data_IF_414773134166
#
_entry.id   IF_414773134166
#
_cell.length_a   1.000
_cell.length_b   1.000
_cell.length_c   1.000
_cell.angle_alpha   90.00
_cell.angle_beta   90.00
_cell.angle_gamma   90.00
#
_symmetry.space_group_name_H-M   'P 1'
#
loop_
_entity.id
_entity.type
_entity.pdbx_description
1 polymer ?
#
# COMPACT_ATOMS: atom_id res chain seq x y z
N UNK A 1 48.12 8.81 11.30
CA UNK A 1 47.46 8.30 10.17
C UNK A 1 46.27 7.96 10.78
N UNK A 2 45.00 9.33 10.54
CA UNK A 2 44.06 9.21 10.88
C UNK A 2 43.10 8.65 9.69
N UNK A 3 42.38 7.30 9.91
CA UNK A 3 41.57 6.64 9.46
C UNK A 3 39.77 7.30 9.87
N UNK A 4 39.59 8.27 8.76
CA UNK A 4 38.42 8.89 9.24
C UNK A 4 37.13 7.51 8.16
N UNK A 5 36.75 7.07 9.13
CA UNK A 5 35.26 5.91 9.24
C UNK A 5 34.48 6.78 8.59
N UNK A 6 34.11 7.07 7.29
CA UNK A 6 33.33 7.65 6.90
C UNK A 6 32.00 6.19 7.31
N UNK A 7 31.10 6.53 8.00
CA UNK A 7 29.68 5.80 8.55
C UNK A 7 28.74 6.44 7.44
N UNK A 8 28.76 5.52 6.46
CA UNK A 8 27.71 5.61 5.31
C UNK A 8 26.36 5.31 6.18
N UNK A 9 26.05 6.60 6.38
CA UNK A 9 24.45 6.81 6.63
C UNK A 9 23.87 6.30 5.47
N UNK A 10 23.49 5.36 5.38
CA UNK A 10 22.18 5.15 4.48
C UNK A 10 20.74 5.86 5.36
N UNK A 11 20.25 6.45 4.80
CA UNK A 11 19.43 7.31 5.36
C UNK A 11 18.36 6.42 4.60
N UNK A 12 17.00 5.88 5.76
CA UNK A 12 16.10 4.88 5.15
C UNK A 12 14.94 6.17 4.49
N UNK A 13 15.67 6.68 3.02
CA UNK A 13 14.74 7.74 2.40
C UNK A 13 13.08 6.91 1.99
N UNK A 14 12.30 7.86 2.55
CA UNK A 14 10.89 7.41 2.49
C UNK A 14 10.95 8.15 0.87
N UNK A 15 10.24 7.39 -0.48
CA UNK A 15 10.28 8.28 -1.75
C UNK A 15 9.04 8.26 -1.72
N UNK A 16 8.36 9.51 -2.21
CA UNK A 16 6.83 9.76 -3.08
C UNK A 16 7.40 10.08 -4.20
N UNK A 17 6.15 9.11 -5.21
CA UNK A 17 5.99 9.42 -6.99
C UNK A 17 4.79 9.53 -6.93
N UNK A 18 4.64 10.89 -7.63
CA UNK A 18 3.37 11.20 -8.05
C UNK A 18 3.21 10.98 -9.45
N UNK A 19 1.45 10.51 -9.52
CA UNK A 19 1.52 10.05 -11.15
C UNK A 19 2.26 9.16 -11.57
N UNK A 20 2.52 7.87 -10.96
CA UNK A 20 3.28 6.87 -10.74
C UNK A 20 2.74 5.92 -11.90
N UNK A 21 1.61 5.42 -12.58
CA UNK A 21 1.32 5.00 -13.51
C UNK A 21 1.11 6.08 -14.82
N UNK A 22 1.06 5.80 -15.95
CA UNK A 22 0.12 6.63 -17.27
C UNK A 22 -1.30 6.70 -16.39
N UNK A 23 -1.86 7.74 -17.11
CA UNK A 23 -3.48 7.93 -16.64
C UNK A 23 -4.07 6.48 -17.43
N UNK A 24 -3.69 6.54 -18.50
CA UNK A 24 -4.47 5.06 -19.16
C UNK A 24 -4.36 3.56 -18.59
N UNK A 25 -3.22 3.14 -17.88
CA UNK A 25 -3.04 1.88 -17.19
C UNK A 25 -3.58 2.32 -15.84
N UNK A 26 -3.59 3.19 -14.89
CA UNK A 26 -4.23 3.74 -13.33
C UNK A 26 -5.87 3.33 -14.13
N UNK A 27 -6.61 4.05 -14.96
CA UNK A 27 -7.89 3.79 -14.93
C UNK A 27 -8.26 2.39 -15.15
N UNK A 28 -7.33 2.05 -16.28
CA UNK A 28 -7.72 0.35 -16.49
C UNK A 28 -7.69 -0.30 -14.96
N UNK A 29 -6.81 0.01 -14.16
CA UNK A 29 -6.39 -0.73 -12.85
C UNK A 29 -7.72 -0.20 -12.07
N UNK A 30 -7.83 1.21 -11.79
CA UNK A 30 -9.45 0.87 -11.29
C UNK A 30 -10.65 0.33 -11.77
N UNK A 31 -11.01 0.23 -13.00
CA UNK A 31 -12.25 -0.28 -13.73
C UNK A 31 -11.80 -1.89 -13.36
N UNK A 32 -10.78 -2.35 -13.43
CA UNK A 32 -10.44 -3.73 -12.90
C UNK A 32 -10.59 -4.23 -11.65
N UNK A 33 -10.64 -3.39 -10.48
CA UNK A 33 -10.68 -2.96 -9.39
C UNK A 33 -12.06 -2.91 -8.80
N UNK A 34 -13.06 -2.69 -9.80
CA UNK A 34 -14.28 -2.20 -9.57
C UNK A 34 -14.77 -1.01 -8.64
N UNK A 35 -13.73 -0.55 -8.78
CA UNK A 35 -13.65 1.07 -7.23
C UNK A 35 -14.60 2.32 -8.00
N UNK A 36 -14.70 2.29 -9.39
CA UNK A 36 -15.96 3.23 -9.94
C UNK A 36 -17.00 2.89 -10.18
N UNK A 37 -17.28 2.12 -10.68
CA UNK A 37 -19.01 0.91 -11.20
C UNK A 37 -18.82 0.06 -11.17
N UNK A 38 -20.11 -0.78 -11.24
CA UNK A 38 -20.72 -1.82 -11.31
C UNK A 38 -20.34 -2.31 -12.79
N UNK A 39 -19.77 -2.28 -13.52
CA UNK A 39 -20.05 -2.48 -14.95
C UNK A 39 -19.75 -4.43 -15.45
N UNK A 40 -18.39 -4.69 -14.04
CA UNK A 40 -18.37 -6.29 -14.63
C UNK A 40 -19.06 -6.69 -14.01
N UNK A 41 -18.99 -7.72 -15.30
CA UNK A 41 -20.56 -9.35 -14.70
C UNK A 41 -19.69 -10.17 -13.49
N UNK A 42 -18.28 -10.40 -14.00
CA UNK A 42 -17.54 -10.89 -12.95
C UNK A 42 -16.39 -9.60 -11.73
N UNK A 43 -16.41 -9.08 -10.74
CA UNK A 43 -15.92 -7.71 -10.33
C UNK A 43 -14.79 -8.92 -9.35
N UNK A 44 -13.66 -7.96 -8.88
CA UNK A 44 -12.91 -8.31 -8.24
C UNK A 44 -13.74 -8.64 -6.88
N UNK A 45 -12.92 -9.86 -6.35
CA UNK A 45 -13.71 -9.88 -5.15
C UNK A 45 -13.42 -9.15 -4.08
N UNK A 46 -13.76 -8.94 -3.01
CA UNK A 46 -13.28 -8.07 -1.74
C UNK A 46 -13.79 -9.08 -0.25
N UNK A 47 -12.88 -9.37 0.58
CA UNK A 47 -13.08 -10.19 2.09
C UNK A 47 -12.51 -9.12 2.88
N UNK A 48 -14.09 -9.02 3.89
CA UNK A 48 -14.56 -8.37 4.86
C UNK A 48 -13.49 -8.50 5.65
N UNK A 49 -12.73 -7.76 6.77
CA UNK A 49 -12.08 -8.39 8.01
C UNK A 49 -12.22 -7.51 9.07
N UNK A 50 -12.58 -7.70 10.47
CA UNK A 50 -13.02 -7.50 11.46
C UNK A 50 -12.35 -6.07 12.18
N UNK A 51 -10.83 -6.43 11.60
CA UNK A 51 -9.77 -5.82 12.11
C UNK A 51 -8.95 -5.06 11.04
N UNK A 52 -8.01 -4.19 11.39
CA UNK A 52 -6.92 -3.93 10.05
C UNK A 52 -5.52 -4.28 10.48
N UNK A 53 -5.32 -4.39 11.52
CA UNK A 53 -3.95 -4.42 12.12
C UNK A 53 -3.88 -5.62 12.98
N UNK A 54 -4.59 -5.74 13.93
CA UNK A 54 -4.32 -6.23 15.08
C UNK A 54 -5.77 -6.68 15.92
N UNK A 55 -6.34 -8.20 16.19
CA UNK A 55 -7.76 -8.45 16.86
C UNK A 55 -8.14 -7.83 17.57
N UNK A 56 -9.30 -6.70 17.95
CA UNK A 56 -9.82 -6.17 18.80
C UNK A 56 -9.70 -4.49 18.03
N UNK A 57 -8.57 -4.25 17.23
CA UNK A 57 -9.00 -2.83 17.21
C UNK A 57 -9.94 -2.94 16.56
N UNK A 58 -10.47 -1.57 16.31
CA UNK A 58 -12.04 -1.02 16.43
C UNK A 58 -12.48 -0.95 14.44
N UNK A 59 -11.16 -1.01 13.91
CA UNK A 59 -11.08 -0.67 12.53
C UNK A 59 -11.39 -1.62 11.50
N UNK A 60 -12.38 -1.18 10.87
CA UNK A 60 -12.60 -3.04 9.67
C UNK A 60 -12.53 -2.14 8.45
N UNK A 61 -12.05 -3.49 7.71
CA UNK A 61 -11.64 -2.91 5.99
C UNK A 61 -12.08 -4.14 5.34
N UNK A 62 -11.81 -3.69 3.90
CA UNK A 62 -12.27 -4.96 2.79
C UNK A 62 -10.59 -5.22 2.28
N UNK A 63 -10.31 -6.53 2.00
CA UNK A 63 -9.34 -6.74 1.45
C UNK A 63 -9.12 -8.33 0.55
N UNK A 64 -8.15 -7.29 -0.56
CA UNK A 64 -7.85 -8.81 -1.60
C UNK A 64 -6.60 -9.25 -1.58
N UNK A 65 -6.06 -10.62 -1.31
CA UNK A 65 -4.61 -10.36 -1.62
C UNK A 65 -4.60 -11.12 -2.80
N UNK A 66 -3.44 -10.48 -4.05
CA UNK A 66 -3.10 -10.83 -5.18
C UNK A 66 -2.03 -11.99 -4.93
N UNK A 67 -0.57 -11.58 -4.00
CA UNK A 67 0.23 -12.26 -4.01
C UNK A 67 0.25 -12.68 -2.49
N UNK A 68 0.32 -14.04 -2.24
CA UNK A 68 1.00 -14.35 -0.67
C UNK A 68 1.67 -15.77 -0.86
N UNK A 69 2.69 -16.05 -0.22
CA UNK A 69 3.22 -17.00 0.35
C UNK A 69 3.73 -17.46 -1.44
N UNK A 70 4.80 -17.19 -2.01
CA UNK A 70 5.53 -17.26 -2.93
C UNK A 70 4.88 -17.06 -4.05
N UNK A 71 3.05 -16.90 -4.45
CA UNK A 71 2.64 -17.04 -5.47
C UNK A 71 1.86 -16.47 -5.84
N UNK A 72 1.12 -16.40 -6.77
CA UNK A 72 0.04 -15.82 -7.35
C UNK A 72 -1.64 -16.49 -6.69
N UNK A 73 -2.41 -15.59 -6.02
CA UNK A 73 -3.30 -16.06 -4.86
C UNK A 73 -4.54 -15.35 -5.78
N UNK A 74 -5.00 -14.50 -6.56
CA UNK A 74 -5.59 -14.83 -7.46
C UNK A 74 -5.68 -14.46 -8.73
N UNK A 75 -6.88 -14.59 -9.92
CA UNK A 75 -6.64 -14.63 -11.13
C UNK A 75 -6.61 -13.10 -11.76
N UNK A 76 -6.90 -12.09 -10.77
CA UNK A 76 -6.67 -10.35 -10.58
C UNK A 76 -5.10 -9.99 -10.66
N UNK A 77 -4.15 -10.90 -10.25
CA UNK A 77 -2.74 -10.23 -9.85
C UNK A 77 -2.23 -10.28 -10.99
N UNK A 78 -2.78 -10.77 -12.66
CA UNK A 78 -2.18 -9.73 -13.71
C UNK A 78 -2.38 -7.83 -14.13
N UNK A 79 -4.28 -7.66 -13.42
CA UNK A 79 -3.53 -6.45 -13.06
C UNK A 79 -2.68 -5.78 -13.00
N UNK A 80 -2.04 -5.67 -12.23
CA UNK A 80 -1.29 -5.46 -11.40
C UNK A 80 0.35 -5.26 -12.03
N UNK A 81 0.33 -6.05 -13.53
CA UNK A 81 1.45 -5.87 -14.38
C UNK A 81 2.29 -4.37 -14.64
N UNK A 82 0.99 -3.32 -14.77
CA UNK A 82 2.07 -2.04 -15.03
C UNK A 82 2.96 -1.55 -13.84
N UNK A 83 2.39 -1.76 -12.67
CA UNK A 83 2.92 -1.73 -11.22
C UNK A 83 4.57 -2.57 -10.90
N UNK A 84 4.28 -3.59 -11.26
CA UNK A 84 5.23 -4.76 -11.24
C UNK A 84 6.52 -3.90 -12.19
N UNK A 85 5.89 -4.18 -13.28
CA UNK A 85 6.94 -3.66 -14.23
C UNK A 85 7.54 -2.34 -13.76
N UNK A 86 7.21 -1.66 -13.32
CA UNK A 86 7.90 0.18 -12.75
C UNK A 86 8.58 -0.36 -11.47
N UNK A 87 7.78 -1.05 -10.20
CA UNK A 87 8.60 -1.69 -9.07
C UNK A 87 9.97 -2.87 -9.23
N UNK A 88 9.98 -3.30 -10.48
CA UNK A 88 10.66 -4.03 -10.63
C UNK A 88 11.70 -4.61 -9.85
N UNK A 89 10.82 -5.98 -9.21
CA UNK A 89 11.41 -6.46 -7.87
C UNK A 89 12.08 -7.61 -8.49
N UNK A 90 13.18 -8.04 -7.41
CA UNK A 90 14.07 -9.06 -7.56
C UNK A 90 13.00 -10.36 -7.52
N UNK A 91 12.30 -9.92 -6.04
CA UNK A 91 11.21 -10.92 -5.42
C UNK A 91 9.94 -10.43 -4.63
N UNK A 92 9.12 -10.75 -5.38
CA UNK A 92 7.83 -10.37 -3.99
C UNK A 92 7.76 -11.20 -3.25
N UNK A 93 7.11 -10.72 -1.95
CA UNK A 93 6.61 -11.31 -0.67
C UNK A 93 5.47 -11.48 -0.25
N UNK A 94 4.58 -10.37 -0.74
CA UNK A 94 3.53 -9.72 -1.02
C UNK A 94 2.72 -8.58 -1.51
N UNK A 95 1.52 -8.42 -2.14
CA UNK A 95 0.73 -7.90 -2.49
C UNK A 95 -0.62 -7.94 -1.88
N UNK A 96 -0.75 -6.69 -1.37
CA UNK A 96 -2.44 -6.93 -0.93
C UNK A 96 -3.36 -5.11 -0.84
N UNK A 97 -4.40 -5.53 -1.91
CA UNK A 97 -5.23 -4.46 -1.30
C UNK A 97 -5.59 -4.64 -0.10
N UNK A 98 -6.29 -2.99 -0.17
CA UNK A 98 -7.07 -2.77 1.69
C UNK A 98 -8.15 -1.65 0.87
N UNK A 99 -9.03 -1.97 1.13
CA UNK A 99 -10.74 -0.92 1.32
C UNK A 99 -10.92 -0.41 2.49
N UNK A 100 -11.08 0.39 2.72
CA UNK A 100 -11.72 1.27 3.83
C UNK A 100 -13.26 1.91 3.67
N UNK A 101 -14.13 1.84 4.43
CA UNK A 101 -15.07 2.69 4.20
C UNK A 101 -15.09 3.63 4.92
N UNK A 102 -15.99 4.59 4.58
CA UNK A 102 -15.92 6.15 4.88
C UNK A 102 -16.38 6.55 6.10
N UNK A 103 -15.41 7.08 7.51
CA UNK A 103 -15.39 6.86 8.87
C UNK A 103 -16.21 8.13 8.96
N UNK A 104 -16.93 8.83 10.61
CA UNK A 104 -16.77 9.75 10.78
C UNK A 104 -16.33 10.33 11.29
N UNK A 105 -14.71 10.29 12.00
CA UNK A 105 -13.61 10.40 12.45
C UNK A 105 -12.25 10.34 11.57
N UNK A 106 -11.51 11.06 11.54
CA UNK A 106 -10.09 10.46 11.18
C UNK A 106 -9.44 10.27 12.40
N UNK A 107 -9.15 8.78 12.67
CA UNK A 107 -8.96 7.79 13.49
C UNK A 107 -7.39 7.42 12.61
N UNK A 108 -6.21 7.56 14.21
CA UNK A 108 -5.25 6.35 13.29
C UNK A 108 -5.35 5.14 14.06
N UNK A 109 -4.89 4.15 13.19
CA UNK A 109 -4.59 2.78 13.43
C UNK A 109 -3.21 2.46 14.13
N UNK A 110 -3.10 1.05 14.62
CA UNK A 110 -1.59 0.95 15.78
C UNK A 110 -0.76 0.70 14.98
N UNK A 111 0.47 1.89 14.67
CA UNK A 111 1.76 1.41 14.27
C UNK A 111 2.62 -0.07 14.11
N UNK A 112 2.79 -0.80 12.67
CA UNK A 112 3.01 -1.57 12.54
C UNK A 112 4.32 -2.14 11.56
N UNK A 113 4.84 -2.98 11.38
CA UNK A 113 5.40 -3.75 10.05
C UNK A 113 4.02 -4.62 9.15
N UNK A 114 4.25 -4.20 7.71
CA UNK A 114 3.32 -5.49 6.86
C UNK A 114 4.13 -6.67 7.20
N UNK A 115 4.78 -7.61 6.95
CA UNK A 115 5.69 -8.37 6.91
C UNK A 115 6.90 -8.63 7.47
N UNK A 116 7.42 -9.79 8.18
CA UNK A 116 8.60 -9.76 8.87
C UNK A 116 9.58 -9.65 7.96
N UNK A 117 10.73 -8.50 8.65
CA UNK A 117 11.78 -7.91 7.61
C UNK A 117 12.94 -9.45 7.79
N UNK A 118 13.29 -9.60 6.73
CA UNK A 118 14.53 -10.44 6.20
C UNK A 118 15.82 -10.09 5.93
N UNK A 119 15.40 -9.01 5.39
CA UNK A 119 16.63 -8.34 4.40
C UNK A 119 16.59 -6.76 4.53
N UNK A 120 18.02 -6.21 4.56
CA UNK A 120 17.96 -4.76 5.09
C UNK A 120 17.45 -3.95 3.75
N UNK A 121 17.30 -4.82 2.54
CA UNK A 121 17.21 -4.21 1.03
C UNK A 121 15.59 -4.42 0.45
N UNK A 122 14.76 -4.89 2.10
CA UNK A 122 13.04 -5.35 1.69
C UNK A 122 12.37 -3.79 1.96
N UNK A 123 11.25 -4.10 0.99
CA UNK A 123 11.00 -2.61 0.98
C UNK A 123 9.27 -2.49 0.63
N UNK A 124 8.82 -1.36 1.58
CA UNK A 124 7.59 -2.01 1.44
C UNK A 124 6.81 -0.51 0.82
N UNK A 125 5.89 -0.69 -0.77
CA UNK A 125 5.27 -0.12 -1.25
C UNK A 125 3.76 0.45 -1.18
N UNK A 126 3.24 1.65 -1.08
CA UNK A 126 1.93 1.74 -1.09
C UNK A 126 1.30 2.74 -1.79
N UNK A 127 0.53 2.47 -2.99
CA UNK A 127 -0.07 2.57 -4.29
C UNK A 127 -1.69 3.14 -3.81
N UNK A 128 -1.29 4.53 -3.51
CA UNK A 128 -3.30 4.98 -3.62
C UNK A 128 -3.99 5.22 -4.63
N UNK A 129 -4.98 4.55 -4.55
CA UNK A 129 -6.45 4.38 -5.75
C UNK A 129 -7.00 5.44 -5.73
N UNK A 130 -7.34 6.45 -4.88
CA UNK A 130 -8.10 7.42 -5.16
C UNK A 130 -7.32 8.40 -3.70
N UNK A 131 -8.41 10.04 -4.09
CA UNK A 131 -7.90 10.93 -3.50
C UNK A 131 -8.37 11.04 -2.53
N UNK A 132 -8.35 11.47 -1.01
CA UNK A 132 -8.78 11.61 0.24
C UNK A 132 -8.27 11.92 1.23
N UNK A 133 -9.10 12.47 1.99
CA UNK A 133 -8.21 13.17 3.73
C UNK A 133 -7.55 12.43 4.10
N UNK A 134 -7.83 10.84 4.50
CA UNK A 134 -6.94 10.14 5.25
C UNK A 134 -5.33 10.15 4.67
N UNK A 135 -4.56 9.76 5.53
CA UNK A 135 -3.33 9.54 5.44
C UNK A 135 -2.20 8.14 5.98
N UNK A 136 -1.17 8.18 5.78
CA UNK A 136 -0.02 6.98 5.96
C UNK A 136 0.92 8.09 6.50
N UNK A 137 1.27 7.43 8.03
CA UNK A 137 2.17 7.74 8.76
C UNK A 137 3.36 7.34 8.75
N UNK A 138 4.84 7.38 9.08
CA UNK A 138 5.43 6.70 8.84
C UNK A 138 6.47 7.01 10.24
N UNK A 139 6.61 5.84 10.23
CA UNK A 139 8.01 6.23 11.80
C UNK A 139 9.05 7.01 11.34
N UNK A 140 9.18 8.31 12.81
CA UNK A 140 10.09 9.28 12.17
C UNK A 140 9.36 10.31 11.77
N UNK A 141 7.92 10.46 11.90
CA UNK A 141 6.98 11.72 11.86
C UNK A 141 6.60 11.87 10.60
N UNK A 142 7.04 11.14 9.29
CA UNK A 142 6.93 11.80 8.04
C UNK A 142 4.95 10.92 7.73
N UNK A 143 4.73 12.21 7.26
CA UNK A 143 3.13 11.91 7.02
C UNK A 143 3.21 11.93 5.20
N UNK A 144 2.20 10.77 4.70
CA UNK A 144 1.83 10.91 3.42
C UNK A 144 0.33 11.16 3.25
N UNK A 145 0.33 12.37 2.42
CA UNK A 145 -0.94 12.13 1.91
C UNK A 145 -1.75 11.02 0.89
N UNK A 146 -3.24 10.72 0.98
CA UNK A 146 -3.87 9.95 0.04
C UNK A 146 -4.15 10.58 -1.34
N UNK A 147 -3.30 10.33 -2.15
CA UNK A 147 -3.26 10.78 -3.39
C UNK A 147 -3.33 10.15 -4.47
N UNK A 148 -4.90 10.00 -5.53
CA UNK A 148 -4.75 8.84 -6.22
C UNK A 148 -3.59 9.07 -7.08
N UNK A 149 -2.91 7.60 -7.83
CA UNK A 149 -1.74 7.48 -8.58
C UNK A 149 -0.55 8.06 -7.89
N UNK A 150 -0.38 8.52 -6.63
CA UNK A 150 0.84 8.29 -5.62
C UNK A 150 1.48 6.93 -5.32
N UNK A 151 2.69 6.93 -5.57
CA UNK A 151 3.40 5.76 -5.05
C UNK A 151 4.44 6.25 -4.01
N UNK A 152 4.28 5.53 -2.69
CA UNK A 152 5.46 6.01 -1.42
C UNK A 152 6.04 4.72 -1.27
N UNK A 153 8.05 4.40 -1.21
CA UNK A 153 8.01 3.13 -0.96
C UNK A 153 9.14 3.92 -0.30
N UNK A 154 9.46 2.91 0.98
CA UNK A 154 10.54 2.85 2.11
C UNK A 154 10.69 1.65 2.69
N UNK A 155 11.62 1.54 3.41
CA UNK A 155 12.30 0.29 3.86
C UNK A 155 11.41 -0.71 4.84
N UNK A 156 11.20 -1.90 4.05
CA UNK A 156 10.42 -2.38 5.64
C UNK A 156 10.65 -2.76 7.08
N UNK A 157 11.45 -2.33 7.52
CA UNK A 157 12.09 -1.85 8.91
C UNK A 157 11.39 -0.75 9.71
N UNK A 158 10.61 0.04 8.58
CA UNK A 158 9.50 1.20 9.01
C UNK A 158 8.76 0.93 9.75
N UNK A 159 8.37 0.67 10.72
CA UNK A 159 6.98 0.78 10.99
C UNK A 159 6.05 2.05 10.62
N UNK A 160 4.44 1.80 10.45
CA UNK A 160 3.73 2.74 9.42
C UNK A 160 2.15 2.14 10.03
N UNK A 161 1.16 3.28 9.67
CA UNK A 161 0.22 3.09 9.95
C UNK A 161 -0.82 3.80 9.04
N UNK A 162 -1.94 3.93 9.02
CA UNK A 162 -2.64 4.62 7.87
C UNK A 162 -3.83 4.96 9.12
N UNK A 163 -4.83 6.09 8.62
CA UNK A 163 -5.79 6.90 8.98
C UNK A 163 -7.17 6.64 8.49
N UNK A 164 -8.41 6.23 9.12
CA UNK A 164 -9.40 6.69 8.51
C UNK A 164 -9.39 7.95 7.83
N UNK A 165 -10.90 7.77 6.85
CA UNK A 165 -10.77 9.00 6.26
C UNK A 165 -12.39 9.36 6.32
N UNK A 166 -12.56 10.47 6.20
CA UNK A 166 -14.16 11.17 6.20
C UNK A 166 -15.31 12.12 4.81
N UNK A 167 -13.70 12.02 3.99
CA UNK A 167 -14.45 12.71 3.10
C UNK A 167 -14.82 12.11 1.52
N UNK A 168 -14.65 10.78 1.34
CA UNK A 168 -14.62 10.09 0.22
C UNK A 168 -15.86 9.03 0.42
N UNK A 169 -16.57 8.24 0.05
CA UNK A 169 -17.06 6.88 0.37
C UNK A 169 -15.91 5.94 0.60
N UNK A 170 -15.12 5.59 0.39
CA UNK A 170 -13.75 4.81 0.32
C UNK A 170 -12.40 5.80 0.20
N UNK A 171 -11.48 4.64 1.26
CA UNK A 171 -9.86 4.47 0.80
C UNK A 171 -9.47 2.93 0.06
N UNK A 172 -8.44 3.23 -0.86
CA UNK A 172 -8.42 2.12 -1.21
C UNK A 172 -6.97 2.30 -1.60
N UNK A 173 -5.93 1.66 -0.98
CA UNK A 173 -4.16 1.49 -0.93
C UNK A 173 -4.31 -0.37 -1.41
N UNK A 174 -2.95 -0.19 -2.18
CA UNK A 174 -2.75 -1.48 -2.50
C UNK A 174 -0.92 -1.17 -1.91
N UNK A 175 -1.01 -2.17 -1.03
CA UNK A 175 0.57 -2.34 -0.35
C UNK A 175 1.23 -3.66 -1.01
N UNK A 176 2.39 -3.11 -1.62
CA UNK A 176 3.71 -4.14 -1.86
C UNK A 176 4.53 -4.38 -0.81
N UNK A 177 5.07 -5.60 -0.64
CA UNK A 177 6.36 -5.74 -0.29
C UNK A 177 7.34 -6.78 -1.27
N UNK A 178 8.16 -6.39 -0.85
CA UNK A 178 9.57 -7.15 -1.98
C UNK A 178 10.89 -6.85 -1.66
N UNK A 179 11.83 -7.39 -2.33
CA UNK A 179 13.29 -7.04 -2.41
C UNK A 179 14.23 -6.96 -4.00
#
# INVERSE_FOLDING_TARGET
MNVQTKSLGMASEVQVYDNYLSRSDFDSLKYEMALESFTSDTPMPWYYQTFKVELGDSQQQFTHHFYINQSPNSDYFKILNPLLKKINALSLIRIKANLQLRDNDVTESPMHIDVEVRSQEQKTGIFYMNTNNGKTIIEGGKTIDSIENRMVIFPSSLRHNGTTHTDTPYRCVINFNWI
#
